data_IF_920347019241
#
_entry.id   IF_920347019241
#
_cell.length_a   1.000
_cell.length_b   1.000
_cell.length_c   1.000
_cell.angle_alpha   90.00
_cell.angle_beta   90.00
_cell.angle_gamma   90.00
#
_symmetry.space_group_name_H-M   'P 1'
#
loop_
_entity.id
_entity.type
_entity.pdbx_description
1 polymer ?
#
# COMPACT_ATOMS: atom_id res chain seq x y z
N UNK A 1 -8.64 -16.95 7.37
CA UNK A 1 -7.81 -17.71 7.77
C UNK A 1 -6.27 -17.06 8.60
N UNK A 2 -6.17 -17.19 9.61
CA UNK A 2 -4.76 -16.39 10.06
C UNK A 2 -3.79 -17.06 9.30
N UNK A 3 -2.49 -16.40 8.87
CA UNK A 3 -0.70 -16.53 8.75
C UNK A 3 -0.18 -15.78 9.52
N UNK A 4 0.97 -16.96 10.80
CA UNK A 4 1.99 -15.89 10.95
C UNK A 4 3.35 -16.44 10.19
N UNK A 5 4.17 -15.35 10.21
CA UNK A 5 5.73 -15.50 9.61
C UNK A 5 5.73 -16.36 8.32
N UNK A 6 4.36 -16.06 7.42
CA UNK A 6 4.29 -16.20 5.58
C UNK A 6 5.15 -15.65 5.12
N UNK A 7 6.06 -15.98 4.40
CA UNK A 7 6.88 -15.28 3.50
C UNK A 7 5.95 -14.44 2.20
N UNK A 8 6.52 -13.41 1.51
CA UNK A 8 5.74 -12.74 0.59
C UNK A 8 5.30 -13.39 -0.75
N UNK A 9 6.14 -14.21 -1.23
CA UNK A 9 6.27 -15.00 -2.30
C UNK A 9 5.03 -16.28 -1.86
N UNK A 10 4.92 -16.66 -0.72
CA UNK A 10 4.08 -17.58 -0.47
C UNK A 10 2.35 -16.90 -0.46
N UNK A 11 2.63 -15.61 0.20
CA UNK A 11 0.79 -14.98 0.30
C UNK A 11 0.88 -14.22 -0.71
N UNK A 12 1.78 -14.07 -2.07
CA UNK A 12 1.17 -13.29 -3.26
C UNK A 12 0.67 -14.68 -4.43
N UNK A 13 1.01 -16.12 -3.55
CA UNK A 13 0.27 -17.39 -4.08
C UNK A 13 -1.02 -17.50 -3.71
N UNK A 14 -1.53 -17.56 -2.83
CA UNK A 14 -2.72 -17.30 -1.86
C UNK A 14 -3.86 -17.20 -3.44
N UNK A 15 -4.76 -17.87 -3.22
CA UNK A 15 -6.33 -17.70 -4.09
C UNK A 15 -6.39 -16.26 -2.93
N UNK A 16 -7.42 -15.03 -3.64
CA UNK A 16 -8.26 -14.21 -3.20
C UNK A 16 -7.55 -12.72 -3.27
N UNK A 17 -8.46 -11.82 -3.51
CA UNK A 17 -8.25 -10.30 -3.76
C UNK A 17 -7.91 -9.99 -2.75
N UNK A 18 -6.83 -8.95 -3.17
CA UNK A 18 -5.78 -8.19 -2.66
C UNK A 18 -6.24 -6.57 -2.60
N UNK A 19 -6.22 -5.59 -2.02
CA UNK A 19 -6.54 -3.90 -2.09
C UNK A 19 -6.10 -3.50 -3.48
N UNK A 20 -4.63 -4.00 -3.84
CA UNK A 20 -3.56 -3.22 -4.48
C UNK A 20 -3.96 -3.84 -5.86
N UNK A 21 -5.27 -5.25 -6.28
CA UNK A 21 -5.74 -5.51 -7.44
C UNK A 21 -7.35 -4.60 -7.45
N UNK A 22 -8.20 -4.73 -5.90
CA UNK A 22 -9.45 -4.13 -5.91
C UNK A 22 -9.20 -2.73 -6.28
N UNK A 23 -8.31 -1.79 -5.57
CA UNK A 23 -8.26 -0.51 -5.83
C UNK A 23 -7.98 -0.23 -7.18
N UNK A 24 -7.36 -0.76 -8.61
CA UNK A 24 -7.19 -0.64 -10.05
C UNK A 24 -9.14 -0.69 -10.66
N UNK A 25 -9.75 -0.79 -10.01
CA UNK A 25 -10.70 -0.49 -10.66
C UNK A 25 -11.77 0.59 -10.39
N UNK A 26 -10.95 1.39 -9.34
CA UNK A 26 -11.13 3.03 -9.26
C UNK A 26 -10.68 3.53 -10.75
N UNK A 27 -10.17 2.99 -11.57
CA UNK A 27 -9.20 3.40 -12.99
C UNK A 27 -10.16 3.03 -13.42
N UNK A 28 -10.17 1.56 -13.76
CA UNK A 28 -11.60 0.80 -14.34
C UNK A 28 -11.14 -0.80 -14.48
N UNK A 29 -11.99 -1.46 -14.93
CA UNK A 29 -12.04 -3.38 -14.85
C UNK A 29 -11.09 -3.51 -16.11
N UNK A 30 -10.48 -2.90 -17.04
CA UNK A 30 -9.94 -3.13 -17.75
C UNK A 30 -8.15 -3.14 -17.29
N UNK A 31 -8.00 -1.65 -16.31
CA UNK A 31 -7.00 -2.01 -15.43
C UNK A 31 -6.73 -3.20 -14.51
N UNK A 32 -7.55 -3.39 -14.09
CA UNK A 32 -7.64 -4.55 -13.31
C UNK A 32 -7.23 -6.40 -14.28
N UNK A 33 -7.97 -6.13 -15.40
CA UNK A 33 -7.59 -7.52 -16.09
C UNK A 33 -6.38 -7.33 -16.89
N UNK A 34 -5.61 -6.08 -17.19
CA UNK A 34 -4.14 -6.10 -17.61
C UNK A 34 -3.69 -6.42 -16.46
N UNK A 35 -3.41 -5.84 -15.40
CA UNK A 35 -2.93 -6.41 -14.17
C UNK A 35 -2.55 -7.56 -13.38
N UNK A 36 -3.49 -8.29 -13.87
CA UNK A 36 -3.99 -9.94 -14.00
C UNK A 36 -3.15 -10.64 -14.97
N UNK A 37 -2.83 -10.38 -15.87
CA UNK A 37 -2.48 -10.66 -17.27
C UNK A 37 -0.80 -10.53 -17.50
N UNK A 38 -0.83 -9.24 -16.67
CA UNK A 38 0.80 -8.81 -17.05
C UNK A 38 1.60 -9.76 -15.92
N UNK A 39 2.85 -10.14 -16.21
CA UNK A 39 3.59 -10.71 -14.44
C UNK A 39 4.27 -9.49 -14.17
N UNK A 40 4.28 -9.10 -13.12
CA UNK A 40 4.87 -8.51 -11.92
C UNK A 40 6.30 -7.76 -11.86
N UNK A 41 6.95 -7.13 -12.49
CA UNK A 41 8.23 -6.95 -12.41
C UNK A 41 8.89 -6.22 -11.42
N UNK A 42 9.58 -6.99 -10.14
CA UNK A 42 9.86 -6.39 -9.39
C UNK A 42 11.05 -5.12 -9.11
N UNK A 43 10.72 -3.91 -8.74
CA UNK A 43 11.18 -2.52 -9.37
C UNK A 43 12.37 -2.51 -7.85
N UNK A 44 13.86 -2.25 -8.29
CA UNK A 44 14.41 -1.55 -6.89
C UNK A 44 14.27 -0.82 -6.41
N UNK A 45 12.79 0.04 -6.82
CA UNK A 45 11.92 0.62 -5.92
C UNK A 45 11.43 0.14 -4.81
N UNK A 46 10.94 -0.93 -5.38
CA UNK A 46 9.90 -2.01 -4.09
C UNK A 46 10.56 -2.56 -3.67
N UNK A 47 11.96 -3.07 -4.13
CA UNK A 47 12.87 -3.99 -3.18
C UNK A 47 13.21 -3.07 -1.97
N UNK A 48 13.60 -1.96 -2.00
CA UNK A 48 14.14 -0.46 -0.98
C UNK A 48 12.63 -0.41 0.22
N UNK A 49 11.69 -0.20 -0.66
CA UNK A 49 10.45 -0.44 0.61
C UNK A 49 10.46 -1.98 1.53
N UNK A 50 10.21 -2.77 0.42
CA UNK A 50 10.46 -4.03 1.25
C UNK A 50 11.27 -3.99 2.09
N UNK A 51 13.13 -4.06 1.63
CA UNK A 51 14.22 -4.05 3.02
C UNK A 51 13.14 -2.88 3.91
N UNK A 52 12.92 -1.98 3.72
CA UNK A 52 12.39 -1.30 4.49
C UNK A 52 11.78 -1.87 5.72
N UNK A 53 10.62 -2.15 5.39
CA UNK A 53 9.02 -2.93 5.82
C UNK A 53 10.16 -3.95 7.38
N UNK A 54 10.82 -4.50 5.89
CA UNK A 54 11.33 -5.95 6.89
C UNK A 54 12.29 -5.59 8.27
N UNK A 55 13.27 -4.55 7.99
CA UNK A 55 14.13 -4.41 8.92
C UNK A 55 13.01 -3.67 9.92
N UNK A 56 12.35 -2.66 9.68
CA UNK A 56 11.26 -1.59 10.65
C UNK A 56 10.38 -2.60 11.37
N UNK A 57 9.92 -3.86 10.61
CA UNK A 57 8.86 -4.31 11.66
C UNK A 57 8.99 -5.57 12.08
N UNK A 58 10.09 -6.43 11.21
CA UNK A 58 10.06 -7.87 11.16
C UNK A 58 11.55 -8.05 12.28
N UNK A 59 12.52 -7.29 11.85
CA UNK A 59 13.90 -6.58 12.96
C UNK A 59 14.98 -7.30 11.82
N UNK A 60 16.15 -6.72 12.84
CA UNK A 60 17.29 -7.58 12.01
C UNK A 60 17.34 -8.61 11.31
N UNK A 61 17.09 -10.04 12.35
CA UNK A 61 17.31 -11.61 12.24
C UNK A 61 16.65 -11.75 10.85
N UNK A 62 15.41 -11.15 10.85
CA UNK A 62 14.54 -11.79 9.18
C UNK A 62 15.61 -10.27 8.60
N UNK A 63 15.59 -9.29 8.57
CA UNK A 63 16.43 -8.38 7.14
C UNK A 63 17.61 -8.98 7.00
N UNK A 64 18.67 -9.50 8.30
CA UNK A 64 19.94 -10.44 7.41
C UNK A 64 19.81 -11.51 6.65
N UNK A 65 18.83 -12.89 6.80
CA UNK A 65 18.35 -13.22 6.10
C UNK A 65 17.99 -13.20 4.80
N UNK A 66 17.06 -12.22 4.65
CA UNK A 66 16.25 -11.93 3.33
C UNK A 66 17.15 -10.93 2.30
N UNK A 67 18.09 -10.22 3.09
CA UNK A 67 18.53 -9.08 1.75
C UNK A 67 20.29 -8.98 1.92
N UNK A 68 20.69 -8.82 0.84
CA UNK A 68 22.07 -9.52 0.55
C UNK A 68 22.53 -7.43 0.15
N UNK A 69 23.47 -6.90 0.30
CA UNK A 69 24.11 -5.95 -0.19
C UNK A 69 25.06 -6.28 -0.98
N UNK A 70 25.07 -5.85 -2.37
CA UNK A 70 25.87 -5.68 -3.43
C UNK A 70 26.97 -4.62 -3.47
N UNK A 71 28.35 -5.03 -3.64
CA UNK A 71 29.30 -3.83 -3.47
C UNK A 71 29.90 -3.53 -4.60
N UNK A 72 29.28 -4.50 -5.28
CA UNK A 72 29.95 -4.22 -7.33
C UNK A 72 29.82 -1.94 -7.45
N UNK A 73 30.84 -1.92 -8.21
CA UNK A 73 29.86 -0.40 -8.88
C UNK A 73 28.26 -0.57 -9.52
N UNK A 74 28.36 -1.44 -10.78
CA UNK A 74 26.69 -1.08 -11.68
C UNK A 74 25.94 -2.44 -11.22
N UNK A 75 24.56 -2.70 -11.60
CA UNK A 75 23.75 -3.43 -11.54
C UNK A 75 23.75 -4.21 -12.90
N UNK A 76 25.38 -4.58 -13.55
CA UNK A 76 25.25 -4.99 -14.94
C UNK A 76 26.61 -5.55 -14.91
N UNK A 77 26.64 -6.65 -16.29
CA UNK A 77 27.79 -7.55 -16.66
C UNK A 77 27.97 -8.55 -15.19
N UNK A 78 29.06 -9.46 -15.98
CA UNK A 78 29.37 -10.84 -15.00
C UNK A 78 29.27 -11.08 -13.42
N UNK A 79 29.79 -9.81 -13.15
CA UNK A 79 30.15 -10.08 -11.68
C UNK A 79 28.48 -9.91 -11.02
N UNK A 80 27.48 -9.08 -11.83
CA UNK A 80 26.23 -9.01 -11.57
C UNK A 80 25.16 -9.81 -11.33
N UNK A 81 25.71 -10.42 -12.49
CA UNK A 81 24.35 -11.91 -12.98
C UNK A 81 25.28 -12.88 -12.23
N UNK A 82 26.33 -13.23 -11.84
CA UNK A 82 26.55 -13.96 -11.16
C UNK A 82 25.71 -13.79 -9.21
N UNK A 83 26.15 -12.78 -8.61
CA UNK A 83 25.61 -12.39 -7.80
C UNK A 83 23.86 -12.56 -7.37
N UNK A 84 23.85 -12.40 -8.09
CA UNK A 84 22.00 -12.48 -8.78
C UNK A 84 21.56 -13.79 -8.76
N UNK A 85 22.23 -14.52 -9.26
CA UNK A 85 22.11 -15.94 -9.17
C UNK A 85 22.16 -16.51 -8.13
N UNK A 86 23.53 -16.52 -7.53
CA UNK A 86 23.55 -16.91 -6.06
C UNK A 86 22.77 -16.09 -4.88
N UNK A 87 22.36 -15.24 -4.98
CA UNK A 87 21.32 -14.93 -4.20
C UNK A 87 19.91 -14.75 -4.40
N UNK A 88 19.20 -15.90 -4.91
CA UNK A 88 17.70 -15.78 -5.90
C UNK A 88 17.21 -16.21 -4.99
N UNK A 89 16.00 -15.90 -4.53
CA UNK A 89 14.97 -15.12 -3.70
C UNK A 89 14.94 -14.05 -2.53
N UNK A 90 16.54 -13.65 -2.65
CA UNK A 90 16.71 -12.43 -1.83
C UNK A 90 16.94 -10.96 -2.17
N UNK A 91 16.35 -10.01 -1.31
CA UNK A 91 16.17 -8.84 -1.54
C UNK A 91 17.75 -8.56 -1.97
N UNK A 92 17.96 -7.53 -2.97
CA UNK A 92 19.65 -7.01 -3.42
C UNK A 92 19.65 -5.78 -3.68
N UNK A 93 20.40 -5.21 -2.35
CA UNK A 93 20.34 -3.47 -2.33
C UNK A 93 22.06 -3.16 -3.06
N UNK A 94 21.92 -2.08 -2.95
CA UNK A 94 23.02 -1.12 -3.12
C UNK A 94 23.38 -0.86 -1.75
N UNK A 95 25.22 -0.47 -1.41
CA UNK A 95 25.72 0.25 -0.41
C UNK A 95 24.95 1.00 0.27
N UNK A 96 24.50 2.33 -0.66
CA UNK A 96 24.02 3.29 -0.07
C UNK A 96 22.13 3.47 -0.25
N UNK A 97 21.75 2.16 -0.54
CA UNK A 97 20.25 1.84 -0.28
C UNK A 97 20.19 1.05 1.16
N UNK A 98 21.17 0.18 1.41
CA UNK A 98 21.04 -0.37 2.57
C UNK A 98 21.54 0.91 3.64
N UNK A 99 22.15 1.61 3.78
CA UNK A 99 22.43 2.72 4.31
C UNK A 99 21.31 3.47 4.52
N UNK A 100 20.51 3.59 3.86
CA UNK A 100 19.18 4.55 3.57
C UNK A 100 17.93 3.42 4.51
N UNK A 101 17.53 2.12 4.41
CA UNK A 101 17.03 1.16 4.50
C UNK A 101 17.31 1.21 6.08
N UNK A 102 18.50 0.89 6.58
CA UNK A 102 18.94 0.98 8.26
C UNK A 102 18.25 2.34 8.70
N UNK A 103 18.53 3.87 8.17
CA UNK A 103 18.29 4.92 8.49
C UNK A 103 16.68 5.57 8.82
N UNK A 104 15.98 4.96 7.77
CA UNK A 104 14.49 4.55 7.76
C UNK A 104 14.10 4.08 8.93
N UNK A 105 14.85 2.33 9.15
CA UNK A 105 13.83 2.18 10.44
C UNK A 105 14.31 2.08 11.53
N UNK A 106 15.78 2.75 11.50
CA UNK A 106 15.98 3.42 12.81
C UNK A 106 14.72 4.55 13.17
N UNK A 107 14.41 5.38 12.41
CA UNK A 107 13.58 6.32 12.64
C UNK A 107 12.29 6.11 12.76
N UNK A 108 11.67 4.93 11.74
CA UNK A 108 10.14 4.67 12.52
C UNK A 108 10.13 3.89 13.66
N UNK A 109 11.51 3.31 13.79
CA UNK A 109 11.27 1.99 15.49
C UNK A 109 11.72 3.34 16.22
N UNK A 110 12.63 4.43 16.43
CA UNK A 110 12.83 5.55 17.94
C UNK A 110 11.38 6.58 17.51
N UNK A 111 10.22 6.14 16.73
CA UNK A 111 9.71 7.26 16.81
C UNK A 111 8.47 6.77 17.46
N UNK A 112 7.95 8.14 18.87
CA UNK A 112 7.69 7.44 20.21
C UNK A 112 6.65 6.60 20.28
N UNK A 113 5.49 7.11 19.23
CA UNK A 113 3.96 7.03 18.96
C UNK A 113 4.79 5.68 18.00
N UNK A 114 5.38 4.70 17.21
CA UNK A 114 5.07 4.29 16.82
C UNK A 114 5.68 2.85 17.64
N UNK A 115 6.89 2.89 18.28
CA UNK A 115 7.17 2.63 19.74
C UNK A 115 6.25 1.84 20.38
N UNK A 116 4.94 3.03 20.45
CA UNK A 116 3.95 2.55 21.84
C UNK A 116 2.93 1.32 20.79
N UNK A 117 2.82 1.62 19.58
CA UNK A 117 2.17 1.14 18.67
C UNK A 117 2.71 -0.37 18.25
N UNK A 118 4.09 -0.66 18.59
CA UNK A 118 5.12 -1.74 17.80
C UNK A 118 5.17 -2.36 19.41
N UNK A 119 5.01 -2.10 20.47
CA UNK A 119 5.44 -2.66 21.62
C UNK A 119 4.82 -4.33 21.97
N UNK A 120 3.36 -4.33 21.23
CA UNK A 120 2.99 -6.07 21.33
C UNK A 120 1.93 -5.87 19.97
N UNK A 121 2.78 -7.25 19.34
CA UNK A 121 1.90 -7.44 18.18
C UNK A 121 2.24 -7.87 17.07
N UNK A 122 2.16 -8.43 16.26
CA UNK A 122 2.21 -9.40 14.95
C UNK A 122 2.60 -8.77 14.08
N UNK A 123 3.98 -8.24 13.30
CA UNK A 123 4.43 -8.21 11.88
C UNK A 123 3.77 -9.06 10.73
N UNK A 124 3.66 -8.51 9.61
CA UNK A 124 3.39 -9.02 8.67
C UNK A 124 2.77 -9.95 8.74
N UNK A 125 0.96 -9.93 8.99
CA UNK A 125 0.51 -11.11 9.05
C UNK A 125 -0.43 -11.06 8.14
N UNK A 126 -0.94 -12.04 7.87
CA UNK A 126 -1.71 -12.80 6.36
C UNK A 126 -3.35 -13.06 6.55
N UNK A 127 -4.08 -12.45 6.07
CA UNK A 127 -4.95 -12.87 6.18
C UNK A 127 -5.60 -13.15 5.06
N UNK A 128 -7.11 -14.65 5.21
CA UNK A 128 -7.89 -14.67 4.14
C UNK A 128 -8.85 -14.65 4.43
N UNK A 129 -10.35 -14.83 3.45
CA UNK A 129 -12.05 -14.64 3.74
C UNK A 129 -12.50 -14.82 2.94
N UNK A 130 -13.30 -15.28 3.15
CA UNK A 130 -14.47 -14.53 1.59
C UNK A 130 -15.38 -13.63 2.15
N UNK A 131 -15.81 -12.64 1.30
CA UNK A 131 -16.84 -11.06 1.71
C UNK A 131 -17.78 -11.28 1.41
N UNK A 132 -18.51 -11.24 2.63
CA UNK A 132 -19.73 -11.97 3.27
C UNK A 132 -20.46 -11.45 1.87
N UNK A 133 -20.81 -9.94 1.80
CA UNK A 133 -21.85 -9.32 0.56
C UNK A 133 -21.68 -9.79 -0.57
N UNK A 134 -20.16 -10.46 -1.65
CA UNK A 134 -20.37 -10.22 -2.39
C UNK A 134 -19.74 -12.12 -2.77
N UNK A 135 -19.75 -12.60 -1.77
CA UNK A 135 -19.00 -14.62 -1.88
C UNK A 135 -17.66 -14.48 -2.73
N UNK A 136 -16.76 -13.07 -3.01
CA UNK A 136 -15.28 -13.45 -3.80
C UNK A 136 -14.42 -13.62 -2.21
N UNK A 137 -13.64 -14.43 -2.68
CA UNK A 137 -12.14 -14.81 -1.53
C UNK A 137 -11.40 -13.63 -1.61
N UNK A 138 -11.03 -13.03 -1.01
CA UNK A 138 -10.06 -12.33 -0.47
C UNK A 138 -8.74 -12.23 0.52
N UNK A 139 -7.83 -11.81 0.08
CA UNK A 139 -6.45 -11.71 1.14
C UNK A 139 -5.43 -10.53 1.46
N UNK A 140 -5.33 -10.35 2.73
CA UNK A 140 -4.24 -8.98 2.83
C UNK A 140 -3.11 -9.27 3.68
N UNK A 141 -1.93 -8.72 3.91
CA UNK A 141 -0.75 -8.65 4.28
C UNK A 141 -0.98 -7.42 4.93
N UNK A 142 -0.88 -7.10 6.46
CA UNK A 142 -1.29 -6.26 7.53
C UNK A 142 0.29 -6.17 7.74
N UNK A 143 1.10 -4.76 7.38
CA UNK A 143 2.16 -4.58 8.47
C UNK A 143 2.53 -4.69 9.63
N UNK A 144 1.56 -4.65 10.61
CA UNK A 144 1.52 -4.87 12.10
C UNK A 144 0.17 -4.53 12.28
N UNK A 145 -0.21 -5.87 13.31
CA UNK A 145 -1.23 -5.63 14.02
C UNK A 145 -1.03 -6.39 15.37
N UNK A 146 -1.38 -4.77 16.08
CA UNK A 146 -1.28 -5.43 17.81
C UNK A 146 -2.83 -4.91 18.57
N UNK A 147 -2.67 -4.95 19.90
CA UNK A 147 -3.84 -4.59 20.68
C UNK A 147 -3.96 -3.04 20.63
N UNK A 148 -2.85 -2.27 20.23
CA UNK A 148 -4.03 -0.81 20.34
C UNK A 148 -4.39 -0.56 18.59
N UNK A 149 -4.44 -1.32 17.79
CA UNK A 149 -5.39 -1.42 16.02
C UNK A 149 -3.62 -1.70 15.28
N UNK A 150 -4.05 -1.20 14.11
CA UNK A 150 -3.23 -2.01 12.88
C UNK A 150 -2.51 -0.84 12.72
N UNK A 151 -1.21 -1.11 12.17
CA UNK A 151 -0.16 0.01 11.54
C UNK A 151 0.03 -0.38 10.23
N UNK A 152 -0.30 0.71 9.48
CA UNK A 152 0.35 0.46 8.13
C UNK A 152 1.54 1.82 7.53
N UNK A 153 2.60 1.17 7.43
CA UNK A 153 3.61 1.95 7.28
C UNK A 153 4.07 2.44 5.79
N UNK A 154 4.23 3.47 5.86
CA UNK A 154 4.14 4.30 4.26
C UNK A 154 5.12 5.04 4.39
N UNK A 155 6.20 4.34 3.22
CA UNK A 155 7.66 5.63 2.63
C UNK A 155 7.29 6.57 1.80
N UNK A 156 6.84 7.83 2.41
CA UNK A 156 6.83 8.20 1.36
C UNK A 156 6.94 9.85 1.84
N UNK A 157 7.47 11.06 0.33
CA UNK A 157 8.52 11.52 0.86
C UNK A 157 8.48 13.01 2.03
N UNK A 158 7.76 12.75 2.53
CA UNK A 158 6.76 14.25 3.56
C UNK A 158 6.00 13.86 4.55
N UNK A 159 6.19 14.03 5.73
CA UNK A 159 5.24 14.01 6.82
C UNK A 159 4.29 15.38 8.11
N UNK A 160 4.14 16.36 6.63
CA UNK A 160 3.14 17.35 6.51
C UNK A 160 1.92 16.77 6.18
N UNK A 161 1.29 17.60 7.33
CA UNK A 161 -0.17 16.33 7.36
C UNK A 161 -1.40 16.56 6.46
N UNK A 162 -1.05 17.88 5.39
CA UNK A 162 -1.84 17.94 4.14
C UNK A 162 -1.61 17.68 3.15
N UNK A 163 -0.40 17.17 2.91
CA UNK A 163 0.25 16.89 1.59
C UNK A 163 0.20 14.70 1.97
N UNK A 164 0.17 14.68 3.40
CA UNK A 164 -0.32 13.43 4.01
C UNK A 164 -1.43 12.87 3.22
N UNK A 165 -2.70 13.85 3.88
CA UNK A 165 -3.94 13.57 3.87
C UNK A 165 -4.08 13.58 2.23
N UNK A 166 -3.46 14.70 1.65
CA UNK A 166 -4.03 13.99 -0.03
C UNK A 166 -3.14 13.20 -0.74
N UNK A 167 -2.18 12.44 -0.17
CA UNK A 167 -1.99 11.27 -0.30
C UNK A 167 -2.61 9.97 -0.19
N UNK A 168 -3.01 9.68 0.93
CA UNK A 168 -3.84 8.66 1.10
C UNK A 168 -5.23 8.92 1.12
N UNK A 169 -6.39 10.18 0.12
CA UNK A 169 -6.91 10.14 -0.35
C UNK A 169 -6.54 9.43 -2.05
N UNK A 170 -5.58 10.09 -2.50
CA UNK A 170 -4.82 10.19 -3.93
C UNK A 170 -4.49 8.43 -3.97
N UNK A 171 -4.35 7.69 -3.07
CA UNK A 171 -3.42 6.22 -3.48
C UNK A 171 -4.28 5.36 -2.85
N UNK A 172 -5.05 5.95 -2.41
CA UNK A 172 -6.42 5.30 -1.40
C UNK A 172 -6.08 4.02 -0.39
N UNK A 173 -5.15 4.82 0.45
CA UNK A 173 -4.79 4.40 1.83
C UNK A 173 -5.74 3.81 2.49
N UNK A 174 -6.56 4.65 2.67
CA UNK A 174 -7.87 4.45 4.00
C UNK A 174 -8.81 3.16 3.37
N UNK A 175 -9.00 3.17 2.05
CA UNK A 175 -9.68 1.67 1.24
C UNK A 175 -8.69 0.29 1.31
N UNK A 176 -7.49 0.74 1.46
CA UNK A 176 -6.19 -0.69 2.13
C UNK A 176 -6.82 -0.88 3.91
N UNK A 177 -6.54 0.18 4.72
CA UNK A 177 -7.27 0.00 6.14
C UNK A 177 -8.50 -0.71 6.05
N UNK A 178 -9.81 -0.08 5.66
CA UNK A 178 -10.70 -0.81 5.55
C UNK A 178 -11.01 -1.98 4.98
N UNK A 179 -10.14 -2.66 3.72
CA UNK A 179 -10.19 -4.17 3.69
C UNK A 179 -9.67 -4.68 4.78
N UNK A 180 -8.14 -4.07 5.45
CA UNK A 180 -7.74 -4.49 6.49
C UNK A 180 -8.56 -5.40 7.59
N UNK A 181 -9.59 -4.14 8.26
CA UNK A 181 -10.74 -3.84 8.93
C UNK A 181 -11.18 -5.26 8.76
N UNK A 182 -12.02 -5.34 7.30
CA UNK A 182 -12.57 -6.79 6.73
C UNK A 182 -12.20 -8.03 7.14
N UNK A 183 -10.82 -8.33 6.83
CA UNK A 183 -10.37 -9.50 6.78
C UNK A 183 -9.95 -9.68 8.71
N UNK A 184 -9.76 -8.76 9.29
CA UNK A 184 -9.44 -8.61 10.20
C UNK A 184 -11.15 -8.98 11.58
N UNK A 185 -12.09 -8.81 11.00
CA UNK A 185 -13.31 -9.07 11.78
C UNK A 185 -13.53 -10.16 10.97
N UNK A 186 -13.88 -10.43 9.94
CA UNK A 186 -14.22 -11.88 9.42
C UNK A 186 -12.76 -13.51 9.64
N UNK A 187 -12.22 -12.79 10.61
CA UNK A 187 -11.20 -14.08 11.15
C UNK A 187 -11.63 -13.25 12.83
N UNK A 188 -12.52 -13.16 13.24
CA UNK A 188 -13.27 -12.89 14.72
C UNK A 188 -11.94 -11.88 15.67
N UNK A 189 -11.22 -11.64 14.82
CA UNK A 189 -10.08 -10.53 15.32
C UNK A 189 -10.44 -9.12 15.63
N UNK A 190 -10.05 -8.47 16.63
CA UNK A 190 -10.57 -6.65 17.23
C UNK A 190 -9.05 -5.97 16.53
N UNK A 191 -9.83 -4.77 16.48
CA UNK A 191 -8.99 -3.27 16.25
C UNK A 191 -9.96 -2.47 16.41
N UNK A 192 -9.38 -1.60 17.22
CA UNK A 192 -9.77 -0.51 18.58
C UNK A 192 -9.52 0.39 17.04
N UNK A 193 -8.58 0.81 16.33
CA UNK A 193 -7.79 1.91 15.66
C UNK A 193 -7.18 1.38 14.16
N UNK A 194 -7.23 2.49 13.15
CA UNK A 194 -5.85 2.19 12.26
C UNK A 194 -5.31 3.52 12.09
N UNK A 195 -3.45 3.33 11.75
CA UNK A 195 -2.87 4.13 11.69
C UNK A 195 -1.96 4.25 10.55
N UNK A 196 -1.92 5.36 9.98
CA UNK A 196 -0.75 5.10 8.92
C UNK A 196 0.57 5.84 9.45
N UNK A 197 2.02 5.15 9.24
CA UNK A 197 2.95 5.61 9.55
C UNK A 197 3.65 6.41 8.22
N UNK A 198 3.65 7.85 8.07
CA UNK A 198 4.52 8.31 6.87
C UNK A 198 5.88 8.31 7.79
N UNK A 199 6.61 8.22 6.78
CA UNK A 199 7.98 7.91 7.04
C UNK A 199 8.83 8.69 5.36
N UNK A 200 9.86 9.65 5.85
CA UNK A 200 10.32 9.93 4.61
C UNK A 200 11.02 9.42 3.51
N UNK A 201 11.55 8.03 3.99
CA UNK A 201 12.52 7.57 3.45
C UNK A 201 14.14 8.01 2.75
N UNK A 202 14.25 9.70 3.21
CA UNK A 202 15.30 9.94 2.22
C UNK A 202 15.71 11.36 3.59
N UNK A 203 16.52 12.07 3.37
CA UNK A 203 16.65 13.53 3.84
C UNK A 203 16.68 13.06 5.61
N UNK A 204 16.05 14.04 6.34
CA UNK A 204 16.07 13.93 7.69
C UNK A 204 15.82 13.14 8.42
N UNK A 205 14.63 12.07 7.46
CA UNK A 205 13.94 10.91 7.99
C UNK A 205 13.05 11.14 8.93
N UNK A 206 12.23 11.83 8.85
CA UNK A 206 11.10 12.43 9.47
C UNK A 206 10.22 10.87 9.65
N UNK A 207 9.26 10.86 10.66
CA UNK A 207 8.62 10.37 10.59
C UNK A 207 6.98 10.64 11.34
N UNK A 208 5.55 10.47 10.90
CA UNK A 208 4.56 10.90 11.42
C UNK A 208 3.73 9.76 11.31
N UNK A 209 3.15 10.03 12.41
CA UNK A 209 1.71 9.08 12.74
C UNK A 209 0.65 9.60 13.04
N UNK A 210 -0.62 9.13 11.84
CA UNK A 210 -2.03 9.46 12.07
C UNK A 210 -2.71 8.72 11.93
N UNK A 211 -4.05 8.71 12.90
CA UNK A 211 -4.69 7.77 12.96
C UNK A 211 -6.25 8.18 11.95
N UNK A 212 -6.67 7.36 11.43
CA UNK A 212 -7.37 7.49 11.02
C UNK A 212 -9.68 7.51 11.11
N UNK A 213 -9.11 7.05 12.38
CA UNK A 213 -10.71 6.58 13.21
C UNK A 213 -10.86 8.08 14.48
N UNK A 214 -10.90 8.88 13.58
CA UNK A 214 -11.40 9.99 14.43
C UNK A 214 -12.64 10.36 15.94
N UNK A 215 -13.42 9.36 15.24
CA UNK A 215 -15.06 9.30 15.95
C UNK A 215 -15.37 10.36 14.75
N UNK A 216 -15.70 10.90 13.86
CA UNK A 216 -16.18 11.56 13.06
C UNK A 216 -16.91 10.99 11.89
N UNK A 217 -18.00 11.08 11.46
CA UNK A 217 -18.94 10.40 10.90
C UNK A 217 -18.69 10.15 9.10
N UNK A 218 -17.17 11.41 9.18
CA UNK A 218 -16.98 11.39 7.46
C UNK A 218 -15.57 11.16 7.68
N UNK A 219 -14.81 10.33 8.97
CA UNK A 219 -13.58 10.11 9.17
C UNK A 219 -12.95 9.15 7.63
N UNK A 220 -11.54 9.34 7.25
CA UNK A 220 -10.73 8.55 6.08
C UNK A 220 -11.24 7.30 6.23
N UNK A 221 -11.18 6.64 7.35
CA UNK A 221 -11.78 5.11 7.15
C UNK A 221 -12.72 4.93 7.07
N UNK A 222 -13.91 5.83 7.12
CA UNK A 222 -15.11 5.24 6.75
C UNK A 222 -15.05 5.83 4.97
N UNK A 223 -14.61 6.99 4.25
CA UNK A 223 -14.93 6.71 3.02
C UNK A 223 -13.69 5.94 2.77
N UNK A 224 -12.84 5.50 3.33
CA UNK A 224 -12.20 3.45 2.59
C UNK A 224 -13.18 2.51 2.81
N UNK A 225 -13.85 2.56 3.58
CA UNK A 225 -15.16 1.51 3.61
C UNK A 225 -15.95 1.59 2.40
N UNK A 226 -16.47 2.63 2.48
CA UNK A 226 -17.59 3.21 1.38
C UNK A 226 -16.76 2.82 -0.08
N UNK A 227 -15.55 3.05 0.02
CA UNK A 227 -14.74 2.88 -1.48
C UNK A 227 -14.40 1.43 -1.51
N UNK A 228 -14.04 0.95 -0.56
CA UNK A 228 -13.79 -0.68 -0.80
C UNK A 228 -14.97 -1.23 -1.15
N UNK A 229 -16.54 -1.08 -0.80
CA UNK A 229 -17.82 -1.84 -0.78
C UNK A 229 -17.89 -1.43 -2.25
N UNK A 230 -17.95 -0.46 -3.10
CA UNK A 230 -18.70 0.00 -4.19
C UNK A 230 -17.31 -1.02 -5.20
N UNK A 231 -16.30 -0.78 -4.94
CA UNK A 231 -14.95 -1.58 -5.55
C UNK A 231 -15.80 -3.09 -5.86
N UNK A 232 -15.69 -3.48 -4.44
CA UNK A 232 -16.08 -5.06 -4.88
C UNK A 232 -16.92 -5.61 -4.90
N UNK A 233 -18.43 -4.54 -5.08
CA UNK A 233 -19.61 -4.75 -5.61
C UNK A 233 -19.15 -4.68 -7.06
N UNK A 234 -18.48 -3.90 -8.13
CA UNK A 234 -18.01 -3.92 -9.38
C UNK A 234 -17.12 -4.71 -9.33
N UNK A 235 -16.29 -5.23 -8.74
CA UNK A 235 -15.78 -6.52 -8.58
C UNK A 235 -16.61 -7.83 -9.32
N UNK A 236 -17.31 -7.84 -8.45
CA UNK A 236 -18.49 -9.32 -7.99
C UNK A 236 -18.67 -9.13 -9.43
N UNK A 237 -19.45 -8.26 -10.41
CA UNK A 237 -20.18 -7.89 -11.56
C UNK A 237 -19.20 -8.62 -12.44
N UNK A 238 -18.08 -7.57 -12.58
CA UNK A 238 -16.94 -8.16 -13.18
C UNK A 238 -16.36 -9.63 -13.67
N UNK A 239 -16.72 -10.39 -12.40
CA UNK A 239 -16.13 -11.34 -12.14
C UNK A 239 -17.15 -12.50 -13.05
N UNK A 240 -18.59 -11.86 -12.26
CA UNK A 240 -20.06 -12.72 -12.84
C UNK A 240 -20.12 -13.16 -14.42
N UNK A 241 -19.69 -12.21 -15.01
CA UNK A 241 -20.01 -11.23 -16.56
C UNK A 241 -18.85 -12.05 -17.06
N UNK A 242 -17.24 -11.81 -16.39
CA UNK A 242 -16.34 -12.11 -17.55
C UNK A 242 -16.01 -10.57 -18.65
N UNK A 243 -16.77 -9.57 -17.79
CA UNK A 243 -16.50 -8.43 -18.83
C UNK A 243 -15.62 -7.13 -18.16
N UNK A 244 -14.86 -6.83 -18.62
CA UNK A 244 -13.48 -5.73 -18.12
C UNK A 244 -13.65 -4.70 -18.83
N UNK A 245 -14.93 -3.43 -18.49
CA UNK A 245 -14.58 -2.36 -19.50
C UNK A 245 -13.69 -1.57 -19.41
N UNK A 246 -13.10 -0.85 -20.45
CA UNK A 246 -12.47 0.52 -20.13
C UNK A 246 -13.16 1.58 -19.27
N UNK A 247 -12.60 2.54 -19.29
CA UNK A 247 -13.70 3.99 -18.65
C UNK A 247 -14.18 4.94 -19.54
N UNK A 248 -14.03 4.94 -20.83
CA UNK A 248 -14.98 5.24 -21.92
C UNK A 248 -15.14 4.01 -23.33
N UNK A 249 -16.25 3.88 -23.73
CA UNK A 249 -16.83 3.12 -24.71
C UNK A 249 -16.81 3.81 -26.15
N UNK A 250 -17.08 5.06 -25.85
CA UNK A 250 -17.31 6.27 -27.04
C UNK A 250 -16.92 7.07 -26.84
N UNK A 251 -16.60 7.79 -27.54
CA UNK A 251 -16.04 9.54 -27.55
C UNK A 251 -16.91 10.78 -27.31
N UNK A 252 -15.68 10.87 -25.90
CA UNK A 252 -16.51 11.93 -24.85
C UNK A 252 -16.40 13.26 -24.86
N UNK A 253 -17.09 14.17 -24.63
CA UNK A 253 -16.44 15.38 -24.45
C UNK A 253 -15.73 16.23 -23.38
N UNK A 254 -14.66 16.51 -24.22
CA UNK A 254 -13.68 17.11 -23.07
C UNK A 254 -13.60 18.43 -22.66
N UNK A 255 -14.12 18.76 -21.16
CA UNK A 255 -13.82 19.75 -20.14
C UNK A 255 -13.19 19.90 -19.85
N UNK A 256 -12.06 21.13 -19.91
CA UNK A 256 -11.06 22.06 -19.51
C UNK A 256 -11.47 22.35 -18.25
N UNK A 257 -10.41 21.90 -16.92
CA UNK A 257 -10.82 22.07 -15.35
C UNK A 257 -10.99 23.98 -15.33
N UNK A 258 -12.09 24.10 -14.44
CA UNK A 258 -12.10 25.52 -14.66
C UNK A 258 -10.89 26.81 -14.31
N UNK A 259 -9.64 26.47 -14.09
CA UNK A 259 -8.60 27.76 -14.18
C UNK A 259 -8.01 27.48 -15.51
N UNK A 260 -8.35 26.65 -16.64
CA UNK A 260 -7.84 26.61 -18.07
C UNK A 260 -9.05 27.93 -18.52
N UNK A 261 -10.46 27.09 -18.38
CA UNK A 261 -11.39 28.21 -19.04
C UNK A 261 -11.09 29.67 -19.18
N UNK A 262 -11.07 30.09 -19.63
CA UNK A 262 -11.14 31.73 -20.82
C UNK A 262 -12.31 32.47 -19.28
N UNK A 263 -12.20 33.34 -18.69
CA UNK A 263 -13.12 34.31 -17.94
C UNK A 263 -13.52 35.06 -19.18
N UNK A 264 -14.46 34.17 -19.92
CA UNK A 264 -15.71 36.19 -20.27
C UNK A 264 -16.06 36.92 -19.62
N UNK A 265 -15.05 37.51 -19.16
CA UNK A 265 -15.66 38.92 -18.25
C UNK A 265 -15.67 39.83 -19.43
N UNK A 266 -16.04 39.78 -20.01
CA UNK A 266 -15.99 41.25 -21.04
C UNK A 266 -17.67 41.93 -20.37
N UNK A 267 -17.14 43.19 -19.71
CA UNK A 267 -18.22 44.00 -19.10
C UNK A 267 -17.51 45.16 -19.56
N UNK A 268 -17.49 46.17 -20.46
CA UNK A 268 -17.56 47.79 -20.34
C UNK A 268 -18.83 47.78 -22.18
N UNK A 269 -19.67 48.92 -22.02
CA UNK A 269 -19.93 49.41 -20.96
C UNK A 269 -21.67 50.26 -21.40
N UNK A 270 -22.57 50.76 -20.96
CA UNK A 270 -23.73 51.64 -20.41
C UNK A 270 -23.21 52.88 -21.16
N UNK A 271 -24.52 52.70 -22.88
CA UNK A 271 -24.51 54.26 -22.80
C UNK A 271 -25.98 54.28 -22.82
#
# INVERSE_FOLDING_TARGET
MVYESMSYTEYAALPGWRWSHIKLLSRSPKHLKHALTVPDKDTTSRALLRAIHTLALEGREVYEEEVVVFTGATRRGKVWDAFRVCNLGKTILKVGEDVLVRATAEAVRNHPAVAELMAEGRPELSLTWVDEATGLPCKCRIDWLGPLGVLDLKTIGTTDEREVARMVARLQFAGQLAHYADGIGANGLEVPAAYIVAAEGKGAQDVAVFELDSGMPDGALYVGAESRRGLMAQLAECVASDEWPGRHETAQDLILPSWALIDDEITFGEE
#
